data_IF_058515205705
#
_entry.id   IF_058515205705
#
_cell.length_a   1.000
_cell.length_b   1.000
_cell.length_c   1.000
_cell.angle_alpha   90.00
_cell.angle_beta   90.00
_cell.angle_gamma   90.00
#
_symmetry.space_group_name_H-M   'P 1'
#
loop_
_entity.id
_entity.type
_entity.pdbx_description
1 polymer ?
#
# COMPACT_ATOMS: atom_id res chain seq x y z
N UNK A 1 -5.27 3.48 -8.82
CA UNK A 1 -4.79 3.77 -6.86
C UNK A 1 -3.98 2.78 -7.34
N UNK A 2 -2.92 3.03 -5.49
CA UNK A 2 -2.13 1.36 -5.41
C UNK A 2 -2.45 0.85 -3.82
N UNK A 3 -2.64 -0.71 -4.36
CA UNK A 3 -2.56 -1.42 -3.40
C UNK A 3 -1.12 -1.49 -3.22
N UNK A 4 -0.86 -1.23 -1.34
CA UNK A 4 0.41 -1.69 -0.60
C UNK A 4 0.08 -2.30 -0.09
N UNK A 5 0.74 -3.51 0.18
CA UNK A 5 1.09 -4.79 1.04
C UNK A 5 1.89 -4.99 1.81
N UNK A 6 2.28 -4.79 2.98
CA UNK A 6 2.96 -4.92 4.42
C UNK A 6 2.70 -6.01 5.48
N UNK A 7 3.64 -6.56 5.81
CA UNK A 7 3.91 -7.23 7.31
C UNK A 7 4.62 -6.23 8.48
N UNK A 8 2.86 -6.30 9.43
CA UNK A 8 3.61 -5.43 10.70
C UNK A 8 2.95 -6.56 12.04
N UNK A 9 4.38 -6.99 12.80
CA UNK A 9 4.11 -7.71 13.75
C UNK A 9 4.10 -9.34 13.34
N UNK A 10 4.44 -9.64 12.53
CA UNK A 10 4.29 -10.73 11.57
C UNK A 10 2.32 -10.77 11.06
N UNK A 11 1.91 -10.05 10.93
CA UNK A 11 0.51 -10.09 10.35
C UNK A 11 0.60 -9.42 8.89
N UNK A 12 0.27 -10.32 8.30
CA UNK A 12 -0.14 -9.64 6.75
C UNK A 12 -1.52 -8.61 6.36
N UNK A 13 -1.06 -7.41 6.15
CA UNK A 13 -1.85 -6.25 5.68
C UNK A 13 -2.09 -5.70 4.25
N UNK A 14 -2.88 -5.32 3.81
CA UNK A 14 -3.05 -4.53 2.97
C UNK A 14 -3.85 -3.39 2.51
N UNK A 15 -3.37 -2.27 1.97
CA UNK A 15 -4.21 -1.17 1.61
C UNK A 15 -4.09 -0.58 0.63
N UNK A 16 -5.53 0.00 -0.61
CA UNK A 16 -5.43 0.98 -1.43
C UNK A 16 -5.46 2.18 -1.32
N UNK A 17 -4.52 2.99 -2.07
CA UNK A 17 -4.62 4.41 -1.40
C UNK A 17 -4.43 5.28 -2.67
N UNK A 18 -4.51 6.36 -2.64
CA UNK A 18 -4.19 7.01 -4.04
C UNK A 18 -2.81 6.85 -4.36
N UNK A 19 -2.34 7.60 -5.66
CA UNK A 19 -0.84 7.29 -6.06
C UNK A 19 0.15 8.01 -5.48
N UNK A 20 -0.76 9.64 -5.11
CA UNK A 20 0.09 10.74 -4.52
C UNK A 20 0.37 10.57 -3.14
N UNK A 21 -0.51 9.31 -2.28
CA UNK A 21 -0.15 9.12 -0.89
C UNK A 21 0.35 7.94 -0.74
N UNK A 22 0.58 7.23 -1.70
CA UNK A 22 1.50 5.85 -1.68
C UNK A 22 3.00 5.88 -1.48
N UNK A 23 3.50 6.92 -1.85
CA UNK A 23 4.69 7.42 -1.03
C UNK A 23 4.86 7.54 0.65
N UNK A 24 3.86 9.00 0.77
CA UNK A 24 3.71 9.12 2.53
C UNK A 24 3.48 7.95 2.61
N UNK A 25 2.13 7.09 2.62
CA UNK A 25 1.94 5.67 3.51
C UNK A 25 2.93 4.79 3.53
N UNK A 26 3.97 3.96 2.58
CA UNK A 26 4.78 3.54 2.90
C UNK A 26 5.43 4.30 3.81
N UNK A 27 6.02 5.52 3.59
CA UNK A 27 7.15 5.64 4.65
C UNK A 27 6.38 5.52 6.38
N UNK A 28 5.43 6.26 6.91
CA UNK A 28 4.56 5.64 7.88
C UNK A 28 4.32 4.29 8.29
N UNK A 29 4.64 3.41 7.21
CA UNK A 29 4.56 2.07 7.28
C UNK A 29 5.58 1.85 7.55
N UNK A 30 7.04 1.99 7.08
CA UNK A 30 8.04 2.01 7.41
C UNK A 30 8.36 2.11 8.95
N UNK A 31 8.38 3.63 9.23
CA UNK A 31 8.35 4.13 10.46
C UNK A 31 7.39 3.11 11.36
N UNK A 32 6.15 2.57 11.68
CA UNK A 32 5.87 1.70 12.27
C UNK A 32 6.46 0.50 12.46
N UNK A 33 7.28 0.04 11.71
CA UNK A 33 8.41 -0.93 11.74
C UNK A 33 7.87 -2.22 10.33
N UNK A 34 6.41 -1.67 10.14
CA UNK A 34 6.19 -2.64 9.26
C UNK A 34 7.21 -2.57 7.50
N UNK A 35 7.45 -4.48 7.05
CA UNK A 35 8.02 -4.82 5.88
C UNK A 35 7.00 -4.63 4.77
N UNK A 36 7.49 -3.34 4.09
CA UNK A 36 6.56 -3.11 2.96
C UNK A 36 7.08 -4.00 1.55
N UNK A 37 6.37 -5.24 1.13
CA UNK A 37 6.85 -6.12 -0.07
C UNK A 37 6.20 -6.11 -1.13
N UNK A 38 5.06 -5.59 -1.33
CA UNK A 38 4.49 -5.28 -2.78
C UNK A 38 3.77 -3.94 -3.28
N UNK A 39 3.72 -3.70 -4.32
CA UNK A 39 2.68 -2.33 -4.65
C UNK A 39 2.12 -2.66 -5.73
N UNK A 40 1.35 -2.65 -6.03
CA UNK A 40 0.39 -2.96 -7.33
C UNK A 40 -0.39 -1.45 -7.40
N UNK A 41 -0.21 -1.39 -9.06
CA UNK A 41 -0.98 -0.04 -9.54
C UNK A 41 -2.35 -0.57 -10.09
N UNK A 42 -3.59 -0.56 -9.26
CA UNK A 42 -4.75 -1.31 -8.99
C UNK A 42 -5.36 -0.01 -9.98
N UNK A 43 -5.63 -0.27 -11.37
CA UNK A 43 -6.69 0.55 -12.94
C UNK A 43 -7.73 0.04 -11.98
N UNK A 44 -8.32 1.51 -12.09
CA UNK A 44 -10.09 1.57 -11.99
C UNK A 44 -10.47 0.98 -13.54
N UNK A 45 -11.72 -0.51 -13.70
CA UNK A 45 -11.97 -0.22 -14.49
C UNK A 45 -13.05 0.77 -14.84
N UNK A 46 -12.44 1.34 -16.26
CA UNK A 46 -13.31 2.38 -16.79
C UNK A 46 -15.02 1.52 -16.92
N UNK A 47 -15.93 2.20 -16.28
CA UNK A 47 -17.14 1.63 -16.77
C UNK A 47 -17.62 1.98 -17.98
N UNK A 48 -17.54 1.17 -19.07
CA UNK A 48 -17.59 1.68 -20.97
C UNK A 48 -19.49 2.45 -20.54
#
# INVERSE_FOLDING_TARGET
MVRISWSLSGDRNHETVAFHEARHRRRELEAQGAVVYWSERVHHPHPC
#
